data_IF_940968931778
#
_entry.id   IF_940968931778
#
_cell.length_a   1.000
_cell.length_b   1.000
_cell.length_c   1.000
_cell.angle_alpha   90.00
_cell.angle_beta   90.00
_cell.angle_gamma   90.00
#
_symmetry.space_group_name_H-M   'P 1'
#
loop_
_entity.id
_entity.type
_entity.pdbx_description
1 polymer ?
#
# COMPACT_ATOMS: atom_id res chain seq x y z
N UNK A 1 -17.56 -8.21 -20.42
CA UNK A 1 -16.94 -7.88 -19.08
C UNK A 1 -18.04 -6.34 -18.40
N UNK A 2 -18.06 -7.00 -17.08
CA UNK A 2 -18.29 -5.86 -16.21
C UNK A 2 -17.06 -5.11 -15.78
N UNK A 3 -17.34 -3.62 -16.13
CA UNK A 3 -16.65 -2.74 -16.08
C UNK A 3 -16.57 -2.15 -14.62
N UNK A 4 -15.57 -2.96 -13.54
CA UNK A 4 -15.95 -2.43 -12.40
C UNK A 4 -15.52 -0.63 -12.22
N UNK A 5 -16.77 -0.11 -11.66
CA UNK A 5 -16.27 1.39 -11.29
C UNK A 5 -15.74 1.81 -10.38
N UNK A 6 -14.77 3.15 -11.02
CA UNK A 6 -13.39 3.47 -10.29
C UNK A 6 -13.71 4.30 -9.17
N UNK A 7 -13.40 3.50 -7.48
CA UNK A 7 -13.00 3.83 -6.54
C UNK A 7 -12.43 5.27 -6.29
N UNK A 8 -13.35 6.59 -5.29
CA UNK A 8 -13.05 7.62 -5.55
C UNK A 8 -12.02 7.63 -3.98
N UNK A 9 -11.30 8.62 -4.14
CA UNK A 9 -10.18 9.31 -3.02
C UNK A 9 -11.33 9.36 -1.49
N UNK A 10 -11.85 9.87 -1.45
CA UNK A 10 -13.10 9.61 -0.48
C UNK A 10 -13.54 8.35 0.30
N UNK A 11 -13.43 7.84 -0.58
CA UNK A 11 -14.16 6.05 -0.21
C UNK A 11 -13.10 5.43 0.84
N UNK A 12 -11.92 5.74 0.68
CA UNK A 12 -10.86 5.44 1.59
C UNK A 12 -10.33 6.18 3.01
N UNK A 13 -10.29 5.65 3.79
CA UNK A 13 -10.33 6.71 5.30
C UNK A 13 -8.98 6.01 5.54
N UNK A 14 -8.08 6.55 5.22
CA UNK A 14 -6.32 6.48 5.43
C UNK A 14 -5.61 6.70 4.77
N UNK A 15 -4.50 7.31 4.56
CA UNK A 15 -3.83 7.96 3.70
C UNK A 15 -2.20 7.92 4.22
N UNK A 16 -1.60 7.22 3.26
CA UNK A 16 -0.04 7.61 3.67
C UNK A 16 0.93 7.84 2.31
N UNK A 17 1.60 8.48 2.68
CA UNK A 17 2.77 9.38 1.71
C UNK A 17 3.86 8.36 1.17
N UNK A 18 3.92 7.67 0.18
CA UNK A 18 5.58 6.75 0.15
C UNK A 18 6.26 7.05 -1.13
N UNK A 19 7.41 7.55 -0.77
CA UNK A 19 7.93 8.41 -1.62
C UNK A 19 8.84 6.74 -2.98
N UNK A 20 8.25 7.42 -4.31
CA UNK A 20 9.02 6.60 -4.72
C UNK A 20 10.94 6.20 -5.03
N UNK A 21 10.90 5.49 -5.53
CA UNK A 21 12.56 4.77 -5.62
C UNK A 21 13.22 4.69 -7.23
N UNK A 22 14.23 5.07 -7.79
CA UNK A 22 14.74 4.35 -8.72
C UNK A 22 14.22 3.17 -8.94
N UNK A 23 14.22 2.15 -8.42
CA UNK A 23 14.48 0.79 -8.66
C UNK A 23 12.93 0.50 -8.87
N UNK A 24 11.96 1.14 -8.78
CA UNK A 24 10.62 1.17 -8.58
C UNK A 24 10.17 1.33 -10.06
N UNK A 25 10.95 1.84 -11.01
CA UNK A 25 10.75 1.81 -12.36
C UNK A 25 10.82 0.45 -13.51
N UNK A 26 10.12 0.01 -14.16
CA UNK A 26 10.26 -0.89 -15.09
C UNK A 26 11.01 -0.24 -16.42
N UNK A 27 11.41 -1.32 -17.47
CA UNK A 27 11.71 -0.87 -18.64
C UNK A 27 11.04 0.16 -19.47
N UNK A 28 10.11 0.10 -19.26
CA UNK A 28 8.52 0.70 -19.80
C UNK A 28 8.56 2.67 -19.25
N UNK A 29 9.64 2.73 -18.09
CA UNK A 29 9.31 3.70 -17.32
C UNK A 29 8.51 4.55 -16.62
N UNK A 30 7.58 2.94 -16.33
CA UNK A 30 6.12 3.15 -15.60
C UNK A 30 6.77 2.48 -14.10
N UNK A 31 6.10 2.59 -12.80
CA UNK A 31 6.24 1.98 -11.37
C UNK A 31 6.07 0.66 -11.88
N UNK A 32 6.57 -0.71 -11.79
CA UNK A 32 6.00 -1.77 -11.84
C UNK A 32 4.93 -2.31 -11.35
N UNK A 33 4.11 -3.10 -11.65
CA UNK A 33 2.81 -3.56 -11.09
C UNK A 33 3.18 -4.21 -9.68
N UNK A 34 4.23 -5.05 -9.95
CA UNK A 34 4.47 -5.59 -8.83
C UNK A 34 5.40 -4.87 -7.45
N UNK A 35 5.27 -4.06 -7.44
CA UNK A 35 5.61 -2.87 -6.60
C UNK A 35 4.60 -2.12 -5.69
N UNK A 36 3.25 -2.12 -6.87
CA UNK A 36 2.35 -2.06 -5.61
C UNK A 36 1.96 -2.72 -4.79
N UNK A 37 2.04 -3.72 -4.74
CA UNK A 37 1.92 -4.64 -3.24
C UNK A 37 2.69 -4.71 -3.05
N UNK A 38 3.79 -3.78 -2.45
CA UNK A 38 5.16 -3.38 -1.66
C UNK A 38 4.35 -2.41 -0.92
N UNK A 39 3.95 -1.73 -1.26
CA UNK A 39 3.23 -0.58 -1.35
C UNK A 39 1.56 -0.47 -0.38
N UNK A 40 0.77 -1.86 -0.70
CA UNK A 40 0.10 -1.96 0.18
C UNK A 40 0.30 -2.73 1.20
N UNK A 41 1.20 -3.65 1.52
CA UNK A 41 2.54 -4.00 2.37
C UNK A 41 2.40 -2.77 3.82
N UNK A 42 3.35 -2.45 2.85
CA UNK A 42 4.11 -0.65 3.84
C UNK A 42 2.87 0.13 4.47
N UNK A 43 1.75 0.28 3.96
CA UNK A 43 0.16 1.54 4.39
C UNK A 43 -0.58 0.17 5.51
N UNK A 44 -0.90 -1.11 5.18
CA UNK A 44 -1.10 -1.89 6.26
C UNK A 44 -0.83 -2.23 7.37
N UNK A 45 0.47 -2.33 7.17
CA UNK A 45 2.07 -2.51 8.78
C UNK A 45 1.64 -1.41 9.05
N UNK A 46 2.10 -0.36 8.15
CA UNK A 46 2.32 0.82 8.92
C UNK A 46 0.81 1.35 10.22
N UNK A 47 -0.45 1.45 9.65
CA UNK A 47 -1.58 1.26 9.92
C UNK A 47 -1.95 0.51 11.55
N UNK A 48 -1.42 -0.75 10.84
CA UNK A 48 -1.47 -1.61 12.03
C UNK A 48 -0.69 -0.98 13.06
N UNK A 49 0.42 -0.98 12.93
CA UNK A 49 1.45 -0.91 13.76
C UNK A 49 0.76 0.60 14.95
N UNK A 50 1.07 1.70 14.34
CA UNK A 50 0.52 2.49 14.35
C UNK A 50 -0.51 3.26 15.23
N UNK A 51 -2.07 2.56 14.74
CA UNK A 51 -3.25 2.79 14.82
C UNK A 51 -4.22 1.94 15.29
N UNK A 52 -4.15 0.42 14.95
CA UNK A 52 -4.70 -0.75 15.19
C UNK A 52 -4.00 -1.43 16.32
N UNK A 53 -2.99 -1.22 16.88
CA UNK A 53 -2.61 -1.81 18.21
C UNK A 53 -2.16 -3.38 18.17
N UNK A 54 -1.46 -3.62 16.69
CA UNK A 54 -0.17 -4.62 16.71
C UNK A 54 0.57 -4.28 17.28
N UNK A 55 1.18 -5.21 18.24
CA UNK A 55 2.77 -5.49 18.54
C UNK A 55 3.43 -6.94 17.72
N UNK A 56 4.34 -6.58 17.00
CA UNK A 56 4.66 -7.28 16.20
C UNK A 56 5.99 -8.21 16.88
N UNK A 57 6.22 -7.80 18.56
CA UNK A 57 7.32 -8.95 19.16
C UNK A 57 6.59 -9.25 20.07
N UNK A 58 5.02 -9.11 20.53
CA UNK A 58 4.13 -9.84 21.48
C UNK A 58 3.30 -10.42 21.30
N UNK A 59 2.73 -10.20 19.90
CA UNK A 59 1.19 -10.51 19.16
C UNK A 59 1.61 -12.37 18.71
N UNK A 60 1.00 -13.21 19.40
CA UNK A 60 0.90 -14.55 18.76
C UNK A 60 0.75 -14.53 17.22
N UNK A 61 1.31 -15.62 16.33
CA UNK A 61 1.24 -15.95 15.04
C UNK A 61 0.04 -17.21 15.05
#
# INVERSE_FOLDING_TARGET
>A
MDRKEFDFRKDYLHFLDIPTRWMDNDLYGHVNNVVYYSYFDTVVNQFMIESAGLNIHEDPI
#
